data_IF_340020578959
#
_entry.id   IF_340020578959
#
_cell.length_a   1.000
_cell.length_b   1.000
_cell.length_c   1.000
_cell.angle_alpha   90.00
_cell.angle_beta   90.00
_cell.angle_gamma   90.00
#
_symmetry.space_group_name_H-M   'P 1'
#
loop_
_entity.id
_entity.type
_entity.pdbx_description
1 polymer ?
#
# COMPACT_ATOMS: atom_id res chain seq x y z
N UNK A 1 68.12 -17.54 10.45
CA UNK A 1 68.33 -16.24 9.24
C UNK A 1 67.82 -17.43 8.51
N UNK A 2 66.69 -17.44 7.73
CA UNK A 2 66.30 -16.01 6.89
C UNK A 2 65.07 -15.44 6.67
N UNK A 3 64.84 -14.27 7.18
CA UNK A 3 63.38 -13.92 6.20
C UNK A 3 63.73 -13.72 5.01
N UNK A 4 62.41 -13.54 4.14
CA UNK A 4 62.24 -13.07 2.65
C UNK A 4 61.76 -14.08 2.01
N UNK A 5 60.39 -14.48 1.88
CA UNK A 5 59.70 -15.01 0.95
C UNK A 5 58.51 -14.29 1.36
N UNK A 6 58.53 -12.97 1.91
CA UNK A 6 57.38 -11.71 1.18
C UNK A 6 58.23 -11.33 -0.07
N UNK A 7 57.83 -11.68 -1.27
CA UNK A 7 58.04 -10.99 -2.11
C UNK A 7 57.39 -11.79 -3.71
N UNK A 8 56.64 -12.89 -3.24
CA UNK A 8 56.06 -13.52 -4.82
C UNK A 8 54.74 -14.17 -4.89
N UNK A 9 53.48 -13.76 -3.66
CA UNK A 9 52.31 -14.11 -3.77
C UNK A 9 51.26 -12.98 -2.81
N UNK A 10 51.89 -12.05 -3.16
CA UNK A 10 50.72 -10.49 -2.97
C UNK A 10 49.82 -10.40 -3.74
N UNK A 11 49.96 -10.72 -5.31
CA UNK A 11 48.41 -10.02 -5.80
C UNK A 11 47.38 -11.34 -5.95
N UNK A 12 47.75 -12.18 -5.69
CA UNK A 12 47.18 -13.84 -6.28
C UNK A 12 45.53 -13.71 -5.07
N UNK A 13 46.05 -12.88 -4.03
CA UNK A 13 44.81 -13.16 -2.60
C UNK A 13 43.83 -11.73 -3.18
N UNK A 14 44.10 -11.07 -4.24
CA UNK A 14 43.14 -9.50 -4.42
C UNK A 14 42.16 -10.08 -5.24
N UNK A 15 42.38 -10.99 -5.50
CA UNK A 15 41.75 -11.27 -7.34
C UNK A 15 40.34 -12.30 -6.96
N UNK A 16 40.25 -12.52 -5.35
CA UNK A 16 39.29 -12.96 -5.25
C UNK A 16 38.04 -12.31 -4.63
N UNK A 17 38.19 -10.89 -4.58
CA UNK A 17 36.88 -9.99 -3.93
C UNK A 17 35.94 -10.13 -4.44
N UNK A 18 35.14 -10.63 -4.33
CA UNK A 18 33.70 -10.63 -4.82
C UNK A 18 33.26 -9.45 -5.16
N UNK A 19 33.76 -9.27 -6.49
CA UNK A 19 32.56 -7.82 -6.66
C UNK A 19 31.20 -7.90 -6.87
N UNK A 20 30.91 -7.23 -5.02
CA UNK A 20 28.95 -7.19 -5.00
C UNK A 20 28.73 -5.94 -5.65
N UNK A 21 28.68 -5.83 -7.08
CA UNK A 21 27.72 -4.90 -8.15
C UNK A 21 26.29 -5.20 -7.60
N UNK A 22 26.05 -4.18 -6.77
CA UNK A 22 24.10 -4.66 -6.41
C UNK A 22 23.51 -3.41 -7.68
N UNK A 23 23.02 -4.99 -8.73
CA UNK A 23 22.48 -3.87 -9.20
C UNK A 23 21.16 -3.60 -9.16
N UNK A 24 21.09 -2.22 -9.49
CA UNK A 24 19.96 -1.44 -8.96
C UNK A 24 18.83 -2.07 -9.84
N UNK A 25 18.32 -2.68 -8.39
CA UNK A 25 16.76 -3.12 -8.81
C UNK A 25 15.91 -1.86 -9.28
N UNK A 26 15.58 -1.69 -10.19
CA UNK A 26 14.66 -0.47 -10.58
C UNK A 26 12.73 -0.56 -9.83
N UNK A 27 12.39 0.51 -9.05
CA UNK A 27 10.86 -0.34 -8.78
C UNK A 27 9.79 -0.56 -10.24
N UNK A 28 9.24 -1.45 -9.52
CA UNK A 28 8.39 -2.25 -10.13
C UNK A 28 6.95 -1.84 -10.05
N UNK A 29 6.34 -1.60 -11.60
CA UNK A 29 4.65 -1.17 -11.24
C UNK A 29 4.38 -2.13 -10.60
N UNK A 30 3.57 -1.67 -9.81
CA UNK A 30 2.07 -2.80 -8.95
C UNK A 30 1.61 -3.85 -10.02
N UNK A 31 1.89 -5.07 -9.84
CA UNK A 31 1.10 -6.24 -10.57
C UNK A 31 -0.25 -6.38 -10.87
N UNK A 32 -1.35 -5.89 -10.05
CA UNK A 32 -2.85 -5.70 -10.05
C UNK A 32 -3.24 -4.32 -10.02
N UNK A 33 -4.29 -4.65 -11.32
CA UNK A 33 -5.24 -3.30 -11.66
C UNK A 33 -6.20 -3.18 -10.64
N UNK A 34 -6.76 -2.55 -9.95
CA UNK A 34 -7.97 -2.16 -9.33
C UNK A 34 -9.10 -1.52 -9.94
N UNK A 35 -10.27 -2.05 -10.25
CA UNK A 35 -11.69 -2.23 -10.22
C UNK A 35 -11.87 -0.76 -9.80
N UNK A 36 -12.05 0.46 -10.10
CA UNK A 36 -12.33 1.82 -10.17
C UNK A 36 -13.84 2.39 -9.96
N UNK A 37 -14.46 1.26 -10.80
CA UNK A 37 -15.82 1.43 -10.75
C UNK A 37 -16.96 2.06 -9.83
N UNK A 38 -17.70 2.85 -9.91
CA UNK A 38 -18.72 3.55 -9.19
C UNK A 38 -19.63 2.01 -8.39
N UNK A 39 -19.48 1.18 -7.64
CA UNK A 39 -20.38 0.32 -7.35
C UNK A 39 -21.70 1.25 -6.15
N UNK A 40 -23.18 1.38 -6.83
CA UNK A 40 -24.46 1.75 -5.65
C UNK A 40 -24.34 1.23 -4.66
N UNK A 41 -24.49 1.91 -4.00
CA UNK A 41 -25.57 1.55 -2.33
C UNK A 41 -26.29 0.47 -2.87
N UNK A 42 -26.39 -0.47 -2.48
CA UNK A 42 -27.63 -1.65 -2.96
C UNK A 42 -28.34 -1.93 -1.70
N UNK A 43 -28.38 -1.45 -1.12
CA UNK A 43 -29.59 -0.90 0.54
C UNK A 43 -30.79 -0.39 0.38
N UNK A 44 -31.64 0.26 1.10
CA UNK A 44 -32.67 1.07 1.37
C UNK A 44 -32.04 2.18 1.86
N UNK A 45 -33.03 3.15 1.05
CA UNK A 45 -32.68 4.72 1.17
C UNK A 45 -34.13 5.36 2.12
N UNK A 46 -32.66 5.55 3.45
CA UNK A 46 -33.77 6.16 4.72
C UNK A 46 -34.02 7.86 4.20
N UNK A 47 -34.85 8.16 3.70
CA UNK A 47 -35.02 9.62 3.98
C UNK A 47 -35.39 10.52 5.36
N UNK A 48 -34.44 11.54 6.24
CA UNK A 48 -34.56 12.18 7.27
C UNK A 48 -35.05 14.04 6.61
N UNK A 49 -35.99 13.84 7.26
CA UNK A 49 -37.09 15.14 6.63
C UNK A 49 -36.38 16.04 7.76
N UNK A 50 -36.72 17.41 7.15
CA UNK A 50 -36.08 18.77 8.17
C UNK A 50 -36.96 18.52 9.81
N UNK A 51 -35.89 19.11 10.15
CA UNK A 51 -36.06 18.97 12.15
C UNK A 51 -36.24 16.89 12.43
N UNK A 52 -35.81 16.17 11.29
CA UNK A 52 -36.00 15.01 11.96
C UNK A 52 -34.97 14.83 13.05
N UNK A 53 -34.92 13.13 12.93
CA UNK A 53 -33.74 12.35 13.72
C UNK A 53 -32.99 11.66 13.29
N UNK A 54 -31.71 12.14 12.67
CA UNK A 54 -30.75 11.61 12.13
C UNK A 54 -30.24 10.57 13.03
N UNK A 55 -30.08 10.74 14.37
CA UNK A 55 -29.45 9.75 15.07
C UNK A 55 -30.11 8.26 14.99
N UNK A 56 -31.38 8.34 14.31
CA UNK A 56 -31.98 7.25 14.81
C UNK A 56 -31.85 6.56 13.11
N UNK A 57 -31.71 7.44 11.98
CA UNK A 57 -31.52 6.72 11.15
C UNK A 57 -30.13 6.28 11.23
N UNK A 58 -29.16 6.41 11.85
CA UNK A 58 -27.57 5.88 11.69
C UNK A 58 -27.92 4.58 12.53
N UNK A 59 -29.05 4.92 13.89
CA UNK A 59 -28.67 3.66 14.40
C UNK A 59 -29.55 2.75 13.94
N UNK A 60 -30.49 2.61 12.85
CA UNK A 60 -30.97 2.11 11.45
C UNK A 60 -30.91 1.32 10.54
N UNK A 61 -29.92 2.25 9.96
CA UNK A 61 -29.03 1.85 8.96
C UNK A 61 -28.48 0.76 9.06
N UNK A 62 -28.24 -0.26 7.84
CA UNK A 62 -27.36 -1.64 7.86
C UNK A 62 -26.37 -1.02 6.62
N UNK A 63 -25.55 -1.98 6.38
CA UNK A 63 -24.36 -1.59 5.17
C UNK A 63 -25.46 -1.58 4.02
N UNK A 64 -24.80 -0.61 3.17
CA UNK A 64 -25.09 -0.56 1.78
C UNK A 64 -26.07 0.64 1.93
N UNK A 65 -26.93 0.45 3.02
CA UNK A 65 -28.11 1.89 3.18
C UNK A 65 -27.42 3.47 2.68
N UNK A 66 -28.76 3.97 2.22
CA UNK A 66 -28.57 5.45 1.79
C UNK A 66 -29.30 6.37 2.83
N UNK A 67 -28.51 6.92 3.62
CA UNK A 67 -29.14 8.56 4.44
C UNK A 67 -29.46 9.55 3.67
N UNK A 68 -30.30 9.86 3.27
CA UNK A 68 -31.22 11.67 2.18
C UNK A 68 -31.20 11.96 3.41
N UNK A 69 -30.92 13.20 3.49
CA UNK A 69 -31.07 14.59 4.37
C UNK A 69 -31.08 15.53 3.77
N UNK A 70 -32.65 16.03 4.19
CA UNK A 70 -33.27 17.07 3.66
C UNK A 70 -32.69 18.32 4.18
N UNK A 71 -32.27 19.59 3.84
CA UNK A 71 -32.00 21.23 3.98
C UNK A 71 -32.70 20.76 6.27
N UNK A 72 -31.65 21.27 6.91
CA UNK A 72 -32.29 21.63 7.90
C UNK A 72 -32.81 20.27 9.17
N UNK A 73 -32.68 18.98 8.54
CA UNK A 73 -32.55 17.97 9.02
C UNK A 73 -31.24 17.90 10.18
#
# INVERSE_FOLDING_TARGET
MRIFIAFLLGPALLSLWPASGEAATLPTLPPTFIDTTYSPPSGNTIVVNAGGDLQTAINNAVPGDTIVLQAGA
#
